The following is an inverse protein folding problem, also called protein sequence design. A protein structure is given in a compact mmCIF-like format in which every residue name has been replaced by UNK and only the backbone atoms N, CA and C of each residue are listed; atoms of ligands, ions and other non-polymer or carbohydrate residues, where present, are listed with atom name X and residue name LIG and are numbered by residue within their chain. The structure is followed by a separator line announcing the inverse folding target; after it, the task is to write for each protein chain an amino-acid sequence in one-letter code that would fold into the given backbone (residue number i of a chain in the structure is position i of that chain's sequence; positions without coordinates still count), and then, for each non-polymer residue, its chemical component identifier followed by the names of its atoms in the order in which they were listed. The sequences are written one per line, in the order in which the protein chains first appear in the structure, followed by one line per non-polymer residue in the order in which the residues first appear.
data_IF_264655596330
#
_entry.id   IF_264655596330
#
_cell.length_a   1.000
_cell.length_b   1.000
_cell.length_c   1.000
_cell.angle_alpha   90.00
_cell.angle_beta   90.00
_cell.angle_gamma   90.00
#
_symmetry.space_group_name_H-M   'P 1'
#
loop_
_entity.id
_entity.type
_entity.pdbx_description
1 polymer ?
#
# COMPACT_ATOMS: atom_id res chain seq x y z
N UNK A 1 -1.75 -17.81 -21.42
CA UNK A 1 -1.38 -16.42 -21.56
C UNK A 1 -1.65 -16.04 -20.33
N UNK A 2 -0.95 -15.69 -19.26
CA UNK A 2 -0.93 -15.17 -18.38
C UNK A 2 -1.77 -13.36 -18.66
N UNK A 3 -2.66 -13.41 -18.04
CA UNK A 3 -3.62 -12.25 -17.78
C UNK A 3 -2.41 -11.09 -17.46
N UNK A 4 -2.29 -10.01 -18.55
CA UNK A 4 -1.25 -8.94 -18.09
C UNK A 4 -1.94 -8.07 -17.16
N UNK A 5 -3.13 -8.46 -16.91
CA UNK A 5 -3.90 -7.12 -15.69
C UNK A 5 -3.64 -7.82 -14.21
N UNK A 6 -3.33 -9.27 -14.48
CA UNK A 6 -3.28 -9.54 -13.21
C UNK A 6 -1.90 -9.04 -12.95
N UNK A 7 -0.92 -9.70 -13.59
CA UNK A 7 0.30 -9.19 -13.23
C UNK A 7 0.97 -7.40 -12.91
N UNK A 8 -0.10 -6.50 -13.65
CA UNK A 8 0.17 -5.12 -13.58
C UNK A 8 -0.22 -4.76 -11.81
N UNK A 9 -1.59 -5.31 -11.96
CA UNK A 9 -1.99 -5.37 -10.12
C UNK A 9 -1.06 -5.80 -9.73
N UNK A 10 -0.15 -7.29 -9.25
CA UNK A 10 0.53 -7.17 -8.30
C UNK A 10 1.47 -6.58 -7.99
N UNK A 11 2.33 -5.95 -9.29
CA UNK A 11 3.65 -5.50 -9.21
C UNK A 11 3.01 -4.12 -8.69
N UNK A 12 1.87 -3.81 -9.17
CA UNK A 12 1.95 -2.12 -8.46
C UNK A 12 1.42 -2.39 -6.75
N UNK A 13 0.49 -3.59 -6.49
CA UNK A 13 0.35 -3.73 -5.06
C UNK A 13 1.85 -3.80 -4.12
N UNK A 14 2.71 -4.56 -4.85
CA UNK A 14 3.81 -5.04 -3.80
C UNK A 14 4.65 -3.56 -3.67
N UNK A 15 4.81 -2.59 -5.14
CA UNK A 15 5.97 -1.23 -5.30
C UNK A 15 4.74 -0.78 -4.42
N UNK A 16 3.53 -0.17 -4.54
CA UNK A 16 3.01 0.39 -3.31
C UNK A 16 3.29 0.03 -2.00
N UNK A 17 3.36 -1.27 -1.25
CA UNK A 17 3.16 -1.33 -0.26
C UNK A 17 4.72 -1.55 0.07
N UNK A 18 5.82 -1.83 -0.65
CA UNK A 18 6.82 -1.48 -0.23
C UNK A 18 7.15 -0.03 -0.10
N UNK A 19 6.56 1.16 -0.52
CA UNK A 19 6.99 2.16 -0.97
C UNK A 19 6.30 2.82 0.54
N UNK A 20 5.07 2.76 0.74
CA UNK A 20 4.22 2.13 2.43
C UNK A 20 5.41 2.31 3.15
N UNK A 21 5.65 1.05 3.83
CA UNK A 21 6.57 0.31 4.46
C UNK A 21 8.07 1.28 4.85
N UNK A 22 8.67 1.88 3.84
CA UNK A 22 9.36 2.60 3.81
C UNK A 22 9.49 3.62 4.17
N UNK A 23 8.14 4.55 3.83
CA UNK A 23 8.19 5.66 4.29
C UNK A 23 7.66 5.85 5.20
N UNK A 24 6.88 5.04 6.07
CA UNK A 24 6.31 4.82 7.31
C UNK A 24 7.23 4.66 8.34
N UNK A 25 8.37 3.51 8.26
CA UNK A 25 9.48 3.34 8.93
C UNK A 25 10.90 4.97 9.32
N UNK A 26 10.79 5.61 7.69
CA UNK A 26 11.52 7.02 7.55
C UNK A 26 10.54 7.68 9.06
N UNK A 27 9.54 7.96 8.40
CA UNK A 27 8.74 8.54 9.30
C UNK A 27 9.11 8.37 10.87
N UNK A 28 8.79 7.12 11.36
CA UNK A 28 8.42 6.75 12.69
C UNK A 28 10.15 6.57 13.34
N UNK A 29 11.33 6.41 12.98
CA UNK A 29 12.22 5.76 13.23
C UNK A 29 13.20 6.73 13.08
N UNK A 30 13.50 7.38 11.71
CA UNK A 30 14.09 8.25 11.81
C UNK A 30 14.22 9.90 11.73
N UNK A 31 12.88 10.30 11.24
CA UNK A 31 12.41 11.48 11.95
C UNK A 31 11.93 12.11 13.36
N UNK A 32 12.40 12.87 13.64
CA UNK A 32 11.92 13.39 15.24
C UNK A 32 10.86 14.05 15.17
N UNK A 33 9.74 13.43 16.18
CA UNK A 33 8.49 13.72 15.95
C UNK A 33 8.65 15.06 17.23
N UNK A 34 7.98 16.24 17.21
CA UNK A 34 8.00 17.06 17.95
C UNK A 34 8.07 18.31 17.27
N UNK A 35 7.99 19.90 17.68
CA UNK A 35 8.19 21.10 17.03
C UNK A 35 8.92 21.53 16.79
N UNK A 36 9.62 20.79 16.10
CA UNK A 36 11.05 21.12 15.24
C UNK A 36 10.63 20.00 13.65
N UNK A 37 9.76 19.95 13.23
CA UNK A 37 9.38 19.32 12.17
C UNK A 37 9.83 19.93 10.83
N UNK A 38 10.99 19.39 10.52
CA UNK A 38 11.38 19.73 8.97
C UNK A 38 10.56 19.52 8.09
N UNK A 39 10.68 20.58 7.08
CA UNK A 39 9.94 20.63 5.57
C UNK A 39 9.69 18.88 5.35
N UNK A 40 10.83 18.24 5.55
CA UNK A 40 11.42 17.23 4.81
C UNK A 40 10.26 16.02 5.34
N UNK A 41 10.43 16.08 7.10
CA UNK A 41 9.11 14.91 7.46
C UNK A 41 7.89 15.03 7.31
N UNK A 42 7.50 16.33 7.06
CA UNK A 42 6.07 16.51 6.49
C UNK A 42 6.17 15.81 5.20
N UNK A 43 7.04 16.08 4.22
CA UNK A 43 6.75 16.15 2.70
C UNK A 43 6.86 14.25 2.73
N UNK A 44 7.66 13.57 3.53
CA UNK A 44 7.36 11.83 3.38
C UNK A 44 6.34 11.60 4.30
N UNK A 45 6.20 12.38 5.33
CA UNK A 45 4.81 11.78 6.31
C UNK A 45 3.64 12.05 5.02
N UNK A 46 3.45 13.16 3.84
CA UNK A 46 2.52 13.54 2.89
C UNK A 46 2.51 12.28 1.63
N UNK A 47 3.85 12.17 1.39
CA UNK A 47 3.85 10.89 0.87
C UNK A 47 3.17 9.14 1.40
N UNK A 48 3.70 9.43 2.28
CA UNK A 48 3.08 7.88 2.56
C UNK A 48 1.66 7.84 3.27
N UNK A 49 1.03 9.21 3.18
CA UNK A 49 -0.32 9.09 3.75
C UNK A 49 -0.94 8.77 2.16
N UNK A 50 -0.81 9.83 0.95
CA UNK A 50 -1.26 9.52 -0.03
C UNK A 50 -0.99 7.85 -0.87
N UNK A 51 0.33 7.72 -0.60
CA UNK A 51 0.62 6.09 -1.44
C UNK A 51 -0.11 4.97 -0.55
N UNK A 52 -0.52 5.26 0.77
CA UNK A 52 -1.47 4.29 1.35
C UNK A 52 -2.88 4.70 1.17
N UNK A 53 -3.72 5.51 0.96
CA UNK A 53 -4.48 5.63 0.65
C UNK A 53 -4.56 4.94 -0.72
N UNK A 54 -3.58 5.47 -1.87
CA UNK A 54 -3.88 4.48 -2.96
C UNK A 54 -3.62 3.00 -2.52
N UNK A 55 -2.50 2.70 -2.02
CA UNK A 55 -2.32 0.99 -1.57
C UNK A 55 -3.72 0.78 -1.03
N UNK A 56 -4.69 0.82 -0.46
CA UNK A 56 -5.71 0.80 0.57
C UNK A 56 -7.19 0.13 -0.79
N UNK A 57 -7.31 1.62 -1.37
CA UNK A 57 -8.19 1.56 -2.59
C UNK A 57 -8.10 0.60 -3.25
N UNK A 58 -6.55 0.10 -3.82
CA UNK A 58 -6.39 -0.95 -4.92
C UNK A 58 -6.44 -2.40 -4.30
N UNK A 59 -5.83 -2.84 -2.82
CA UNK A 59 -6.48 -3.69 -2.25
C UNK A 59 -7.46 -4.18 -2.05
N UNK A 60 -8.71 -3.22 -1.61
CA UNK A 60 -9.76 -3.17 -1.79
C UNK A 60 -10.82 -3.66 -2.92
N UNK A 61 -9.83 -2.76 -4.10
CA UNK A 61 -10.61 -3.28 -5.57
C UNK A 61 -9.98 -4.96 -5.78
N UNK A 62 -8.85 -4.64 -5.71
CA UNK A 62 -8.20 -6.38 -5.52
C UNK A 62 -9.12 -7.43 -4.91
N UNK A 63 -9.82 -7.68 -3.69
CA UNK A 63 -10.41 -8.47 -3.15
C UNK A 63 -11.72 -8.11 -3.99
N UNK A 64 -12.57 -7.35 -4.40
CA UNK A 64 -13.67 -7.40 -4.42
C UNK A 64 -13.64 -7.77 -6.09
N UNK A 65 -12.67 -7.88 -7.27
CA UNK A 65 -12.85 -8.30 -8.13
C UNK A 65 -12.36 -9.89 -7.86
N UNK A 66 -11.67 -10.30 -7.17
CA UNK A 66 -11.32 -11.70 -6.58
C UNK A 66 -12.78 -12.83 -5.72
N UNK A 67 -14.02 -11.82 -5.21
CA UNK A 67 -14.72 -11.99 -3.93
C UNK A 67 -14.78 -13.74 -4.67
N UNK A 68 -15.56 -14.22 -5.29
CA UNK A 68 -16.01 -15.48 -5.89
C UNK A 68 -14.83 -16.21 -6.23
N UNK A 69 -13.73 -16.16 -5.90
CA UNK A 69 -12.51 -16.71 -5.92
C UNK A 69 -12.32 -16.83 -4.24
N UNK A 70 -12.55 -16.00 -3.19
CA UNK A 70 -12.25 -15.53 -2.31
C UNK A 70 -13.19 -16.80 -1.45
N UNK A 71 -14.14 -16.58 -1.75
CA UNK A 71 -15.56 -17.26 -0.84
C UNK A 71 -15.52 -18.63 -1.38
N UNK A 72 -14.67 -19.18 -2.26
CA UNK A 72 -14.64 -20.67 -2.61
C UNK A 72 -13.08 -21.17 -2.02
N UNK A 73 -12.36 -20.17 -1.52
CA UNK A 73 -11.11 -21.06 -1.08
C UNK A 73 -11.84 -20.96 0.45
N UNK A 74 -12.59 -19.82 1.22
CA UNK A 74 -12.67 -19.55 2.19
C UNK A 74 -13.76 -20.94 2.89
N UNK A 75 -14.52 -21.43 1.76
CA UNK A 75 -15.47 -22.60 1.81
C UNK A 75 -15.08 -23.93 1.73
N UNK A 76 -13.21 -23.52 1.71
CA UNK A 76 -12.52 -25.21 1.21
C UNK A 76 -11.44 -25.27 2.62
N UNK A 77 -11.53 -23.79 3.12
CA UNK A 77 -10.62 -24.21 4.51
C UNK A 77 -11.88 -25.11 5.57
#
# INVERSE_FOLDING_TARGET
MKNPIRIILATGMLALFSISVLTGLLVWLVFPHGPGNNGLTWLISDIHKWVSLIFVILVLTHVLIRWEWLKRNLKNM
#
